data_IF_787944515906
#
_entry.id   IF_787944515906
#
_cell.length_a   1.000
_cell.length_b   1.000
_cell.length_c   1.000
_cell.angle_alpha   90.00
_cell.angle_beta   90.00
_cell.angle_gamma   90.00
#
_symmetry.space_group_name_H-M   'P 1'
#
loop_
_entity.id
_entity.type
_entity.pdbx_description
1 polymer ?
#
# COMPACT_ATOMS: atom_id res chain seq x y z
N UNK A 1 34.66 -15.66 42.04
CA UNK A 1 33.50 -16.29 42.16
C UNK A 1 32.60 -15.35 42.39
N UNK A 2 32.61 -14.34 40.68
CA UNK A 2 31.45 -14.69 40.10
C UNK A 2 30.27 -13.84 40.71
N UNK A 3 29.53 -12.91 40.50
CA UNK A 3 28.27 -12.72 40.08
C UNK A 3 27.77 -11.42 39.29
N UNK A 4 28.43 -11.48 37.79
CA UNK A 4 28.21 -10.01 37.45
C UNK A 4 26.56 -10.05 36.96
N UNK A 5 25.79 -9.05 37.73
CA UNK A 5 24.23 -9.27 37.02
C UNK A 5 24.06 -8.21 36.09
N UNK A 6 24.22 -8.91 34.60
CA UNK A 6 23.92 -8.56 33.45
C UNK A 6 22.25 -7.66 33.27
N UNK A 7 21.95 -6.72 33.74
CA UNK A 7 20.33 -5.82 33.47
C UNK A 7 20.50 -6.31 31.79
N UNK A 8 19.93 -7.02 31.36
CA UNK A 8 19.03 -7.01 29.99
C UNK A 8 17.93 -6.21 29.66
N UNK A 9 18.00 -5.10 29.63
CA UNK A 9 17.36 -4.13 28.71
C UNK A 9 16.67 -4.46 27.16
N UNK A 10 16.21 -5.48 27.30
CA UNK A 10 15.21 -5.65 26.34
C UNK A 10 14.20 -4.70 25.40
N UNK A 11 15.31 -3.63 25.10
CA UNK A 11 14.42 -2.63 24.41
C UNK A 11 13.18 -3.37 23.29
N UNK A 12 11.81 -3.43 24.17
CA UNK A 12 10.82 -3.50 22.74
C UNK A 12 10.80 -2.25 22.36
N UNK A 13 11.22 -2.12 20.75
CA UNK A 13 11.19 -1.63 19.81
C UNK A 13 10.13 -2.00 18.99
N UNK A 14 8.81 -1.35 19.76
CA UNK A 14 7.85 -1.57 18.90
C UNK A 14 7.95 -1.64 17.70
N UNK A 15 8.06 -2.05 16.30
CA UNK A 15 7.94 -2.12 15.00
C UNK A 15 6.93 -1.16 14.69
N UNK A 16 7.24 0.53 14.61
CA UNK A 16 6.44 1.18 13.89
C UNK A 16 5.88 0.64 12.48
N UNK A 17 5.05 0.82 12.36
CA UNK A 17 4.53 0.20 11.20
C UNK A 17 3.16 1.01 10.33
N UNK A 18 3.24 1.70 8.84
CA UNK A 18 2.33 2.31 8.99
C UNK A 18 0.75 2.03 8.91
N UNK A 19 0.81 0.54 8.85
CA UNK A 19 -0.46 -0.70 8.58
C UNK A 19 -0.24 -1.32 9.63
N UNK A 20 -1.40 -0.93 10.53
CA UNK A 20 -1.16 -1.53 12.45
C UNK A 20 -2.43 -1.99 12.09
N UNK A 21 -3.82 -1.71 11.46
CA UNK A 21 -5.02 -2.83 11.60
C UNK A 21 -5.54 -2.52 10.37
N UNK A 22 -6.91 -3.15 9.84
CA UNK A 22 -7.56 -3.49 8.47
C UNK A 22 -8.04 -2.09 8.17
N UNK A 23 -7.94 -1.79 6.81
CA UNK A 23 -8.41 -0.91 6.03
C UNK A 23 -9.71 -1.10 5.67
N UNK A 24 -10.59 -0.21 5.35
CA UNK A 24 -11.64 -0.53 4.40
C UNK A 24 -12.43 0.57 3.75
N UNK A 25 -12.11 1.13 2.35
CA UNK A 25 -13.00 1.80 2.01
C UNK A 25 -13.74 1.47 0.52
N UNK A 26 -15.01 1.89 0.39
CA UNK A 26 -15.73 1.42 0.16
C UNK A 26 -16.03 -0.19 -1.30
N UNK A 27 -15.62 -1.27 0.18
CA UNK A 27 -15.04 -2.27 -0.10
C UNK A 27 -13.62 -3.01 -0.97
N UNK A 28 -13.04 -2.00 -1.06
CA UNK A 28 -11.71 -2.03 -1.09
C UNK A 28 -10.80 -2.40 0.47
N UNK A 29 -9.95 -3.41 0.64
CA UNK A 29 -9.71 -3.72 1.86
C UNK A 29 -8.38 -3.84 1.80
N UNK A 30 -7.30 -3.76 3.31
CA UNK A 30 -6.06 -3.37 3.30
C UNK A 30 -6.26 -4.51 4.49
N UNK A 31 -6.13 -5.91 4.52
CA UNK A 31 -6.07 -6.71 5.84
C UNK A 31 -4.80 -7.76 5.56
N UNK A 32 -4.24 -8.29 7.29
CA UNK A 32 -3.65 -9.13 7.13
C UNK A 32 -3.95 -10.83 6.97
N UNK A 33 -3.22 -10.80 5.55
CA UNK A 33 -3.17 -12.88 5.46
C UNK A 33 -3.21 -13.61 6.07
N UNK A 34 -2.97 -15.34 6.29
CA UNK A 34 -3.15 -16.21 6.76
C UNK A 34 -1.49 -16.21 7.41
N UNK A 35 -0.84 -15.47 6.91
CA UNK A 35 0.65 -15.42 7.11
C UNK A 35 1.33 -13.93 7.93
N UNK A 36 0.03 -13.37 8.06
CA UNK A 36 0.41 -11.74 9.02
C UNK A 36 0.94 -11.03 8.37
N UNK A 37 0.55 -10.95 6.59
CA UNK A 37 1.36 -9.77 6.00
C UNK A 37 0.20 -9.30 5.38
N UNK A 38 0.23 -8.12 5.22
CA UNK A 38 -0.61 -6.89 4.97
C UNK A 38 -0.84 -7.03 3.51
N UNK A 39 -2.28 -7.13 3.16
CA UNK A 39 -2.16 -7.61 1.68
C UNK A 39 -3.78 -6.60 1.12
N UNK A 40 -3.77 -6.01 0.14
CA UNK A 40 -4.78 -5.34 -0.52
C UNK A 40 -5.86 -6.84 -1.22
N UNK A 41 -7.15 -6.32 -0.85
CA UNK A 41 -8.23 -7.19 -0.92
C UNK A 41 -9.25 -6.07 -2.26
N UNK A 42 -8.75 -6.02 -3.21
CA UNK A 42 -10.04 -5.08 -4.33
C UNK A 42 -11.49 -5.57 -4.12
N UNK A 43 -12.38 -5.09 -3.95
CA UNK A 43 -13.77 -4.89 -4.78
C UNK A 43 -13.59 -5.66 -6.02
N UNK A 44 -14.26 -6.55 -6.22
CA UNK A 44 -14.84 -6.47 -8.10
C UNK A 44 -14.73 -5.75 -8.93
N UNK A 45 -14.33 -6.05 -9.98
CA UNK A 45 -14.00 -4.73 -11.15
C UNK A 45 -16.07 -4.24 -11.13
N UNK A 46 -16.00 -2.66 -10.90
CA UNK A 46 -16.44 -1.94 -11.52
C UNK A 46 -16.27 -0.99 -12.59
N UNK A 47 -17.00 -1.35 -13.99
CA UNK A 47 -16.11 -0.27 -15.12
C UNK A 47 -16.09 0.73 -14.66
N UNK A 48 -16.84 1.13 -14.25
CA UNK A 48 -17.32 2.79 -13.58
C UNK A 48 -15.76 3.30 -12.72
N UNK A 49 -15.28 2.37 -11.84
CA UNK A 49 -14.25 2.65 -11.15
C UNK A 49 -13.00 2.61 -11.91
N UNK A 50 -12.71 2.32 -12.59
CA UNK A 50 -11.75 1.87 -13.66
C UNK A 50 -11.08 3.11 -14.57
N UNK A 51 -10.15 3.52 -14.44
CA UNK A 51 -9.53 4.60 -15.31
C UNK A 51 -8.25 4.41 -15.83
N UNK A 52 -8.94 3.90 -16.65
CA UNK A 52 -7.10 2.92 -17.64
C UNK A 52 -6.20 4.18 -18.10
N UNK A 53 -6.21 5.16 -17.89
CA UNK A 53 -4.94 6.09 -18.58
C UNK A 53 -4.70 6.60 -17.50
N UNK A 54 -5.25 6.77 -15.80
CA UNK A 54 -4.61 7.43 -15.10
C UNK A 54 -4.26 9.10 -14.89
N UNK A 55 -4.95 9.55 -15.90
CA UNK A 55 -4.22 10.88 -16.64
C UNK A 55 -5.08 11.86 -16.28
N UNK A 56 -5.01 13.04 -16.20
CA UNK A 56 -5.52 14.70 -16.14
C UNK A 56 -5.58 15.29 -14.81
N UNK A 57 -5.80 16.73 -14.91
CA UNK A 57 -5.42 17.77 -14.27
C UNK A 57 -5.56 17.33 -12.68
N UNK A 58 -6.75 16.04 -12.08
CA UNK A 58 -6.88 16.32 -10.80
C UNK A 58 -6.37 14.74 -10.53
N UNK A 59 -5.37 14.37 -11.68
CA UNK A 59 -4.98 12.85 -11.37
C UNK A 59 -3.42 12.90 -11.48
N UNK A 60 -2.83 14.09 -11.26
CA UNK A 60 -1.32 13.89 -10.99
C UNK A 60 -0.70 13.37 -11.82
N UNK A 61 -0.02 12.80 -11.09
CA UNK A 61 1.26 11.44 -11.67
C UNK A 61 0.70 10.23 -11.16
N UNK A 62 -0.53 10.02 -11.07
CA UNK A 62 -1.08 8.13 -10.66
C UNK A 62 -0.77 7.29 -11.72
N UNK A 63 -0.43 7.93 -12.78
CA UNK A 63 -0.08 6.97 -14.24
C UNK A 63 1.49 7.05 -14.03
N UNK A 64 2.14 7.71 -13.84
CA UNK A 64 3.74 7.31 -13.64
C UNK A 64 4.01 6.66 -12.06
N UNK A 65 3.37 6.92 -11.12
CA UNK A 65 3.84 6.12 -10.04
C UNK A 65 3.24 4.56 -10.06
N UNK A 66 1.91 4.11 -10.60
CA UNK A 66 1.34 3.26 -10.77
C UNK A 66 2.43 2.18 -11.78
N UNK A 67 2.69 3.01 -12.80
CA UNK A 67 4.05 2.20 -13.69
C UNK A 67 5.04 1.93 -12.65
N UNK A 68 5.63 2.40 -11.76
CA UNK A 68 6.99 2.64 -11.10
C UNK A 68 6.60 1.43 -10.20
N UNK A 69 5.36 1.20 -9.90
CA UNK A 69 4.49 -0.12 -8.75
C UNK A 69 4.69 -1.45 -9.08
N UNK A 70 3.92 -1.40 -10.48
CA UNK A 70 3.49 -2.57 -11.44
C UNK A 70 5.24 -3.20 -11.84
N UNK A 71 6.26 -2.83 -11.67
CA UNK A 71 7.85 -2.93 -12.08
C UNK A 71 8.21 -3.56 -10.77
N UNK A 72 7.40 -3.46 -9.45
CA UNK A 72 8.25 -3.90 -8.09
C UNK A 72 7.64 -5.70 -8.35
N UNK A 73 8.09 -5.85 -6.80
CA UNK A 73 7.65 -7.23 -6.44
C UNK A 73 6.80 -7.50 -5.61
N UNK A 74 6.43 -6.40 -4.57
CA UNK A 74 5.68 -6.12 -3.74
C UNK A 74 4.47 -5.41 -3.96
N UNK A 75 3.29 -5.78 -3.32
CA UNK A 75 2.07 -5.48 -3.31
C UNK A 75 1.20 -4.17 -3.31
N UNK A 76 1.99 -3.67 -1.91
CA UNK A 76 1.99 -2.59 -1.29
C UNK A 76 3.26 -1.52 -1.17
N UNK A 77 3.21 -0.49 -1.95
CA UNK A 77 4.48 0.59 -1.46
C UNK A 77 4.09 2.05 -1.40
N UNK A 78 5.02 2.52 -0.75
CA UNK A 78 4.50 4.25 -0.24
C UNK A 78 5.78 4.87 -1.36
N UNK A 79 5.45 5.58 -2.27
CA UNK A 79 6.39 6.41 -2.88
C UNK A 79 6.60 8.23 -2.45
N UNK A 80 7.13 8.79 -2.71
CA UNK A 80 7.17 9.95 -2.59
C UNK A 80 6.74 11.11 -3.58
N UNK A 81 6.54 12.36 -3.76
CA UNK A 81 6.29 13.41 -4.60
C UNK A 81 7.25 13.11 -6.03
N UNK A 82 8.35 12.60 -5.66
CA UNK A 82 9.19 12.58 -6.56
C UNK A 82 8.99 11.02 -7.18
N UNK A 83 8.45 10.37 -7.07
CA UNK A 83 8.46 8.82 -7.14
C UNK A 83 8.73 8.04 -7.02
N UNK A 84 10.25 8.33 -6.49
CA UNK A 84 10.90 7.44 -5.31
C UNK A 84 9.95 6.55 -4.20
N UNK A 85 10.48 5.22 -4.36
CA UNK A 85 9.96 4.19 -3.47
C UNK A 85 10.25 4.18 -1.79
N UNK A 86 9.64 4.50 -0.76
CA UNK A 86 9.73 5.01 0.51
C UNK A 86 10.17 3.83 1.28
N UNK A 87 8.85 2.75 1.01
CA UNK A 87 8.52 1.52 1.49
C UNK A 87 7.62 0.68 1.18
N UNK A 88 7.23 -0.44 2.06
CA UNK A 88 5.74 -1.15 2.57
C UNK A 88 4.88 -0.76 3.15
N UNK A 89 4.28 -2.17 3.94
CA UNK A 89 3.46 -1.83 4.78
C UNK A 89 4.06 -0.96 6.10
N UNK A 90 5.38 -1.47 6.41
CA UNK A 90 6.20 -1.08 7.64
C UNK A 90 6.62 0.14 7.73
N UNK A 91 6.22 1.31 6.63
CA UNK A 91 7.28 2.50 6.30
C UNK A 91 6.14 3.62 7.07
N UNK A 92 6.26 3.94 8.15
CA UNK A 92 5.81 4.88 8.77
C UNK A 92 5.44 6.24 8.40
N UNK A 93 4.66 6.60 8.14
CA UNK A 93 4.04 8.20 7.47
C UNK A 93 4.59 9.05 8.45
N UNK A 94 5.80 10.13 7.80
CA UNK A 94 6.08 11.46 8.60
C UNK A 94 5.52 12.57 8.12
N UNK A 95 4.49 13.15 9.02
CA UNK A 95 3.98 14.74 8.61
C UNK A 95 4.90 15.36 8.32
N UNK A 96 4.74 16.40 6.88
CA UNK A 96 5.72 17.23 6.71
C UNK A 96 5.21 18.00 5.01
N UNK A 97 3.99 18.40 5.19
CA UNK A 97 2.98 18.65 3.91
C UNK A 97 3.66 17.78 3.32
N UNK A 98 4.64 16.76 2.71
CA UNK A 98 5.29 15.94 1.37
C UNK A 98 4.18 15.42 0.88
N UNK A 99 3.44 15.39 -0.59
CA UNK A 99 2.92 14.34 -0.91
C UNK A 99 3.18 12.99 -1.01
N UNK A 100 2.60 11.90 -0.12
CA UNK A 100 3.17 10.86 -0.49
C UNK A 100 1.71 9.77 -0.97
N UNK A 101 2.38 8.87 -2.23
CA UNK A 101 1.76 8.25 -2.65
C UNK A 101 1.55 6.63 -2.34
N UNK A 102 0.40 6.10 -2.00
CA UNK A 102 0.56 4.64 -1.61
C UNK A 102 -0.07 4.00 -2.86
N UNK A 103 -0.03 2.62 -3.02
CA UNK A 103 0.33 2.21 -4.10
C UNK A 103 -0.04 0.75 -3.86
N UNK A 104 -1.12 0.23 -4.26
CA UNK A 104 -1.73 -1.56 -3.81
C UNK A 104 -2.39 -1.86 -5.04
N UNK A 105 -1.86 -3.19 -4.95
CA UNK A 105 -2.19 -4.13 -5.82
C UNK A 105 -2.78 -5.44 -5.64
N UNK A 106 -3.97 -6.13 -5.81
CA UNK A 106 -4.71 -7.42 -5.13
C UNK A 106 -5.11 -8.19 -6.41
N UNK A 107 -5.77 -9.33 -5.78
CA UNK A 107 -7.00 -9.90 -6.41
C UNK A 107 -8.12 -9.79 -6.15
N UNK A 108 -8.92 -9.81 -6.81
CA UNK A 108 -10.52 -9.66 -6.01
C UNK A 108 -11.39 -10.68 -6.43
N UNK A 109 -12.43 -10.95 -5.83
CA UNK A 109 -13.08 -12.22 -5.83
C UNK A 109 -13.74 -12.33 -7.32
N UNK A 110 -14.07 -11.84 -8.30
CA UNK A 110 -13.82 -12.25 -9.84
C UNK A 110 -12.71 -11.88 -10.42
N UNK A 111 -11.68 -12.34 -9.89
CA UNK A 111 -10.25 -13.01 -10.16
C UNK A 111 -9.69 -11.94 -11.23
N UNK A 112 -10.10 -10.77 -10.88
CA UNK A 112 -9.43 -10.16 -11.83
C UNK A 112 -8.23 -9.34 -10.72
N UNK A 113 -7.34 -8.87 -11.35
CA UNK A 113 -6.05 -8.12 -10.78
C UNK A 113 -6.12 -6.67 -11.25
N UNK A 114 -5.99 -6.01 -9.52
CA UNK A 114 -6.20 -3.94 -9.67
C UNK A 114 -5.56 -3.71 -9.06
N UNK A 115 -4.84 -2.81 -9.68
CA UNK A 115 -4.12 -1.68 -8.72
C UNK A 115 -4.62 -0.30 -8.62
N UNK A 116 -4.61 -0.24 -7.42
CA UNK A 116 -5.06 1.56 -6.88
C UNK A 116 -3.81 2.25 -6.31
N UNK A 117 -4.02 3.56 -6.74
CA UNK A 117 -2.48 4.60 -6.16
C UNK A 117 -3.81 5.46 -5.73
N UNK A 118 -3.30 6.00 -4.25
CA UNK A 118 -4.36 7.09 -4.06
C UNK A 118 -3.36 7.95 -3.04
N UNK A 119 -3.08 9.13 -2.57
CA UNK A 119 -2.27 10.14 -1.74
C UNK A 119 -2.80 9.89 -0.22
N UNK A 120 -2.23 9.40 0.34
CA UNK A 120 -2.10 9.54 2.42
C UNK A 120 -1.63 10.66 2.99
N UNK A 121 -2.19 11.12 3.85
CA UNK A 121 -1.73 12.49 4.51
C UNK A 121 -0.93 11.20 6.13
N UNK A 122 -1.73 10.64 6.34
CA UNK A 122 -1.40 9.36 7.50
C UNK A 122 -1.73 8.17 7.81
N UNK A 123 -0.73 7.31 8.31
CA UNK A 123 -1.13 5.87 8.71
C UNK A 123 -2.32 5.16 8.68
N UNK A 124 -2.39 4.24 8.08
CA UNK A 124 -3.75 3.19 8.43
C UNK A 124 -4.99 3.71 7.47
N UNK A 125 -4.65 4.53 6.10
CA UNK A 125 -5.58 4.94 5.67
C UNK A 125 -5.28 5.03 4.34
N UNK A 126 -5.98 4.88 3.25
CA UNK A 126 -6.35 4.73 2.00
C UNK A 126 -6.85 5.85 1.16
N UNK A 127 -6.42 7.84 2.04
CA UNK A 127 -7.34 8.74 2.07
C UNK A 127 -8.62 8.59 2.07
N UNK A 128 -9.04 10.31 2.25
CA UNK A 128 -10.72 10.14 2.81
C UNK A 128 -11.32 9.68 1.53
N UNK A 129 -12.70 10.34 1.47
CA UNK A 129 -13.55 10.00 0.43
C UNK A 129 -13.29 11.38 -0.66
N UNK A 130 -12.93 12.16 -0.47
CA UNK A 130 -12.35 13.25 -1.44
C UNK A 130 -11.40 13.12 -1.54
N UNK A 131 -10.36 12.02 -1.45
CA UNK A 131 -8.91 12.03 -1.96
C UNK A 131 -8.91 11.47 -3.42
N UNK A 132 -8.36 12.23 -4.29
CA UNK A 132 -8.12 11.56 -5.77
C UNK A 132 -7.33 10.46 -5.42
N UNK A 133 -7.90 9.32 -6.45
CA UNK A 133 -7.74 7.86 -6.75
C UNK A 133 -7.64 8.12 -7.62
N UNK A 134 -6.58 6.63 -8.78
CA UNK A 134 -6.47 5.91 -9.60
C UNK A 134 -6.70 4.63 -9.72
N UNK A 135 -7.57 3.66 -10.24
CA UNK A 135 -7.30 2.17 -10.00
C UNK A 135 -7.54 1.91 -11.67
N UNK A 136 -6.87 1.22 -11.78
CA UNK A 136 -6.65 0.01 -12.68
C UNK A 136 -6.80 -1.42 -12.57
N UNK A 137 -7.27 -2.24 -14.02
CA UNK A 137 -7.16 -3.42 -13.92
C UNK A 137 -5.90 -4.41 -14.50
N UNK A 138 -5.01 -4.06 -13.62
CA UNK A 138 -3.66 -4.68 -13.88
C UNK A 138 -2.61 -5.17 -12.37
N UNK A 139 -1.74 -6.46 -12.55
CA UNK A 139 -1.16 -6.20 -11.63
C UNK A 139 0.14 -6.56 -11.72
N UNK A 140 1.19 -6.71 -10.90
CA UNK A 140 2.57 -6.96 -11.38
C UNK A 140 2.98 -7.75 -12.10
N UNK A 141 3.91 -8.55 -13.01
CA UNK A 141 4.05 -9.61 -13.32
C UNK A 141 4.82 -10.64 -12.10
N UNK A 142 5.14 -10.65 -11.15
CA UNK A 142 5.79 -11.27 -9.83
C UNK A 142 5.89 -10.62 -8.53
N UNK A 143 4.80 -11.42 -7.98
CA UNK A 143 4.93 -11.17 -6.66
C UNK A 143 5.62 -11.76 -5.07
N UNK A 144 5.74 -10.93 -4.40
CA UNK A 144 7.10 -12.03 -3.59
C UNK A 144 6.13 -11.89 -2.09
N UNK A 145 5.46 -11.30 -1.73
CA UNK A 145 4.74 -11.06 -0.11
C UNK A 145 3.74 -11.74 0.06
N UNK A 146 3.44 -12.49 -0.91
CA UNK A 146 2.52 -13.68 -1.02
C UNK A 146 0.73 -13.51 -0.66
N UNK A 147 0.44 -12.11 -0.88
CA UNK A 147 -0.61 -11.61 -1.61
C UNK A 147 -1.88 -12.02 -2.30
N UNK A 148 -0.73 -12.34 -3.37
CA UNK A 148 -1.57 -12.75 -4.58
C UNK A 148 -0.96 -13.90 -5.59
N UNK A 149 -1.21 -14.70 -6.30
CA UNK A 149 -0.66 -15.06 -7.33
C UNK A 149 -0.92 -14.43 -8.20
N UNK A 150 0.17 -13.99 -9.59
CA UNK A 150 -0.41 -13.35 -10.58
C UNK A 150 -0.85 -13.95 -11.77
#
# INVERSE_FOLDING_TARGET
>A
LLSFILHFLVSLQGAQAAITTPINRNNDYVEQNAKGSFCFYPKAVDPASIDVACVGGSKGDYAQVMQTHLNLTTSINYFSGSLERLGGPEWVFQSGGRKVYLCLTGRAGDYTYQTMCTTVGRDNSLGNSTTPYCKIQAGQRRVTDGCYVP
#
